data_IF_691625981733
#
_entry.id   IF_691625981733
#
_cell.length_a   1.000
_cell.length_b   1.000
_cell.length_c   1.000
_cell.angle_alpha   90.00
_cell.angle_beta   90.00
_cell.angle_gamma   90.00
#
_symmetry.space_group_name_H-M   'P 1'
#
loop_
_entity.id
_entity.type
_entity.pdbx_description
1 polymer ?
#
# COMPACT_ATOMS: atom_id res chain seq x y z
N UNK A 1 4.81 3.44 -62.63
CA UNK A 1 4.69 2.34 -61.75
C UNK A 1 4.83 2.94 -60.45
N UNK A 2 3.80 1.94 -59.77
CA UNK A 2 3.48 0.66 -59.62
C UNK A 2 3.06 0.83 -58.63
N UNK A 3 1.81 -0.27 -57.74
CA UNK A 3 0.66 -0.18 -56.92
C UNK A 3 1.31 -1.69 -56.50
N UNK A 4 1.73 -0.96 -55.37
CA UNK A 4 1.70 -2.62 -54.51
C UNK A 4 0.98 -2.52 -52.87
N UNK A 5 0.34 -2.99 -53.44
CA UNK A 5 -0.95 -3.44 -51.43
C UNK A 5 0.18 -4.60 -50.51
N UNK A 6 0.36 -3.99 -49.23
CA UNK A 6 -0.15 -5.57 -48.18
C UNK A 6 -0.73 -5.38 -47.69
N UNK A 7 -2.11 -5.99 -47.40
CA UNK A 7 -2.96 -6.60 -45.78
C UNK A 7 -2.42 -7.46 -45.82
N UNK A 8 -2.29 -7.69 -44.64
CA UNK A 8 -1.35 -9.15 -43.62
C UNK A 8 -2.81 -8.77 -42.77
N UNK A 9 -3.81 -9.64 -42.91
CA UNK A 9 -4.31 -9.91 -41.84
C UNK A 9 -3.52 -11.67 -41.14
N UNK A 10 -3.03 -11.78 -40.23
CA UNK A 10 -3.21 -12.88 -38.90
C UNK A 10 -3.62 -12.33 -37.97
N UNK A 11 -4.26 -12.93 -37.37
CA UNK A 11 -4.41 -14.26 -36.99
C UNK A 11 -4.39 -14.40 -35.54
N UNK A 12 -5.29 -14.48 -34.60
CA UNK A 12 -5.73 -14.45 -33.16
C UNK A 12 -5.04 -15.59 -32.60
N UNK A 13 -4.01 -15.06 -31.65
CA UNK A 13 -3.72 -16.33 -30.34
C UNK A 13 -3.98 -15.08 -29.14
N UNK A 14 -4.70 -15.81 -28.11
CA UNK A 14 -4.54 -15.79 -26.98
C UNK A 14 -3.38 -16.00 -26.07
N UNK A 15 -2.91 -15.12 -25.07
CA UNK A 15 -2.53 -15.52 -23.74
C UNK A 15 -2.32 -14.32 -23.14
N UNK A 16 -3.39 -14.07 -22.32
CA UNK A 16 -3.23 -13.33 -21.18
C UNK A 16 -1.89 -13.85 -20.35
N UNK A 17 -0.71 -13.14 -20.03
CA UNK A 17 0.17 -13.39 -18.93
C UNK A 17 0.28 -12.05 -17.97
N UNK A 18 -0.51 -12.04 -17.12
CA UNK A 18 -0.57 -11.23 -16.16
C UNK A 18 0.82 -11.71 -15.26
N UNK A 19 1.66 -11.17 -15.31
CA UNK A 19 3.54 -11.16 -14.98
C UNK A 19 3.08 -9.86 -14.28
N UNK A 20 2.29 -10.11 -12.75
CA UNK A 20 2.55 -9.23 -11.77
C UNK A 20 3.00 -10.46 -10.39
N UNK A 21 4.21 -10.21 -10.50
CA UNK A 21 5.77 -10.69 -9.60
C UNK A 21 6.41 -10.12 -9.59
N UNK A 22 6.43 -8.21 -9.58
CA UNK A 22 7.39 -7.94 -8.85
C UNK A 22 6.94 -8.47 -7.12
N UNK A 23 7.96 -9.43 -6.51
CA UNK A 23 8.54 -9.83 -5.93
C UNK A 23 9.55 -8.51 -5.67
N UNK A 24 9.06 -7.25 -4.35
CA UNK A 24 9.64 -6.81 -3.66
C UNK A 24 10.94 -7.02 -3.19
N UNK A 25 12.20 -6.99 -3.87
CA UNK A 25 13.31 -7.78 -3.79
C UNK A 25 14.07 -6.69 -2.20
N UNK A 26 13.95 -7.09 -0.94
CA UNK A 26 14.96 -6.63 0.06
C UNK A 26 15.16 -5.23 0.80
N UNK A 27 14.12 -4.95 1.09
CA UNK A 27 14.56 -3.92 1.94
C UNK A 27 13.13 -3.90 2.90
N UNK A 28 13.34 -4.22 3.82
CA UNK A 28 12.34 -4.60 4.79
C UNK A 28 11.81 -3.05 4.75
N UNK A 29 10.00 -3.10 5.28
CA UNK A 29 9.62 -1.87 5.48
C UNK A 29 10.28 -1.36 6.88
N UNK A 30 10.13 -0.36 7.36
CA UNK A 30 10.55 0.11 8.32
C UNK A 30 9.40 0.35 9.68
N UNK A 31 10.11 -0.08 10.76
CA UNK A 31 9.42 -0.52 12.26
C UNK A 31 8.44 0.57 12.11
N UNK A 32 7.72 0.23 12.79
CA UNK A 32 6.69 0.76 13.35
C UNK A 32 6.76 2.11 14.47
N UNK A 33 6.70 3.40 14.81
CA UNK A 33 7.42 4.49 15.29
C UNK A 33 6.11 5.01 15.83
N UNK A 34 6.23 5.41 17.12
CA UNK A 34 5.31 6.22 18.00
C UNK A 34 5.02 7.68 17.60
N UNK A 35 3.16 7.71 17.41
CA UNK A 35 2.63 9.07 17.33
C UNK A 35 3.54 10.11 17.62
N UNK A 36 4.23 11.07 16.94
CA UNK A 36 4.70 12.07 17.22
C UNK A 36 6.41 12.02 17.53
N UNK A 37 6.61 10.39 16.65
CA UNK A 37 7.80 10.38 16.58
C UNK A 37 8.74 11.31 15.76
N UNK A 38 10.11 11.52 15.75
CA UNK A 38 10.92 12.27 14.84
C UNK A 38 11.46 11.35 13.96
N UNK A 39 12.24 11.35 12.67
CA UNK A 39 12.67 10.41 12.36
C UNK A 39 14.23 10.54 13.14
N UNK A 40 14.61 11.49 13.48
CA UNK A 40 16.17 12.13 14.71
C UNK A 40 15.91 11.44 15.68
N UNK A 41 14.95 11.01 16.16
CA UNK A 41 15.38 9.58 17.55
C UNK A 41 15.80 8.53 16.99
N UNK A 42 15.94 7.88 15.79
CA UNK A 42 16.53 6.75 15.72
C UNK A 42 17.54 7.11 14.65
N UNK A 43 17.74 8.22 13.94
CA UNK A 43 18.84 8.28 13.50
C UNK A 43 19.49 10.13 12.95
N UNK A 44 20.31 9.88 13.58
CA UNK A 44 21.05 11.06 13.42
C UNK A 44 21.26 12.18 12.32
N UNK A 45 20.32 12.17 11.42
CA UNK A 45 20.05 13.21 10.40
C UNK A 45 18.53 13.15 9.88
N UNK A 46 18.47 14.38 9.39
CA UNK A 46 17.02 14.60 9.04
C UNK A 46 16.80 13.90 7.73
N UNK A 47 15.98 13.17 7.52
CA UNK A 47 15.06 12.53 5.97
C UNK A 47 14.05 13.61 5.70
N UNK A 48 14.63 13.96 3.97
CA UNK A 48 13.09 14.69 3.47
C UNK A 48 12.04 13.88 3.30
N UNK A 49 11.01 14.40 3.79
CA UNK A 49 9.55 13.75 3.39
C UNK A 49 9.09 14.49 2.56
N UNK A 50 7.98 13.64 2.14
CA UNK A 50 7.16 13.89 1.01
C UNK A 50 5.61 14.16 0.93
N UNK A 51 4.91 15.06 0.24
CA UNK A 51 3.62 15.00 0.87
C UNK A 51 3.47 13.82 -0.27
N UNK A 52 2.50 12.72 -0.18
CA UNK A 52 1.76 12.01 -1.00
C UNK A 52 0.50 11.50 -0.48
N UNK A 53 -0.53 11.99 -1.22
CA UNK A 53 -1.99 11.99 -0.80
C UNK A 53 -2.86 11.02 -1.22
N UNK A 54 -1.90 10.52 -2.65
CA UNK A 54 -2.82 8.89 -3.36
C UNK A 54 -2.00 8.41 -3.59
N UNK A 55 -1.03 7.43 -3.35
CA UNK A 55 0.34 6.97 -3.84
C UNK A 55 -0.36 5.58 -5.03
N UNK A 56 0.26 5.61 -6.17
CA UNK A 56 -0.46 4.45 -7.24
C UNK A 56 -0.51 3.07 -6.06
N UNK A 57 0.10 2.78 -5.69
CA UNK A 57 -0.09 1.63 -5.29
C UNK A 57 -0.68 1.46 -3.85
N UNK A 58 -1.71 2.50 -3.82
CA UNK A 58 -2.51 2.36 -2.37
C UNK A 58 -3.42 1.63 -3.22
N UNK A 59 -4.42 0.59 -2.51
CA UNK A 59 -5.53 -0.04 -2.52
C UNK A 59 -6.72 1.59 -2.41
N UNK A 60 -8.03 1.96 -2.94
CA UNK A 60 -8.84 2.83 -2.85
C UNK A 60 -10.19 2.07 -1.76
N UNK A 61 -10.33 2.89 -0.99
CA UNK A 61 -11.59 2.26 -0.25
C UNK A 61 -12.86 4.04 0.20
N UNK A 62 -13.51 3.77 0.18
CA UNK A 62 -14.61 4.39 1.14
C UNK A 62 -14.86 4.71 2.50
N UNK A 63 -13.76 4.29 3.08
CA UNK A 63 -13.84 4.13 4.58
C UNK A 63 -13.56 2.87 5.12
N UNK A 64 -14.30 1.94 5.13
CA UNK A 64 -14.03 1.02 5.14
C UNK A 64 -13.42 -0.05 4.47
N UNK A 65 -12.17 -0.82 5.67
CA UNK A 65 -11.08 -2.13 5.23
C UNK A 65 -11.28 -3.12 5.94
N UNK A 66 -11.50 -4.20 5.10
CA UNK A 66 -11.49 -5.80 5.62
C UNK A 66 -10.11 -6.09 5.16
N UNK A 67 -9.40 -6.40 6.52
CA UNK A 67 -7.96 -7.00 6.72
C UNK A 67 -7.85 -8.51 7.11
N UNK A 68 -7.31 -9.45 6.08
CA UNK A 68 -6.85 -10.51 6.38
C UNK A 68 -5.76 -10.96 6.86
N UNK A 69 -5.45 -11.52 7.93
CA UNK A 69 -4.40 -12.04 8.91
C UNK A 69 -3.99 -13.13 9.57
N UNK A 70 -3.17 -13.61 9.84
CA UNK A 70 -2.81 -14.26 10.82
C UNK A 70 -2.13 -13.47 12.44
N UNK A 71 -1.98 -12.40 11.71
CA UNK A 71 -1.81 -11.68 13.44
C UNK A 71 -2.76 -11.48 14.23
N UNK A 72 -2.23 -11.13 15.44
CA UNK A 72 -3.33 -10.91 16.85
C UNK A 72 -4.07 -9.76 16.34
N UNK A 73 -2.99 -8.84 15.83
CA UNK A 73 -3.72 -7.69 15.79
C UNK A 73 -3.00 -6.74 14.50
N UNK A 74 -4.13 -5.42 14.08
CA UNK A 74 -3.27 -4.38 12.85
C UNK A 74 -2.92 -3.24 13.39
N UNK A 75 -2.41 -2.65 13.10
CA UNK A 75 -1.68 -1.37 13.36
C UNK A 75 -2.07 -0.38 12.04
N UNK A 76 -2.90 0.48 12.88
CA UNK A 76 -3.24 1.70 11.50
C UNK A 76 -2.75 2.70 11.68
N UNK A 77 -1.53 2.79 10.78
CA UNK A 77 -0.68 4.00 10.86
C UNK A 77 -0.84 5.18 9.29
N UNK A 78 -0.38 6.11 9.70
CA UNK A 78 0.19 7.26 9.62
C UNK A 78 1.15 7.02 8.32
N UNK A 79 1.51 6.91 7.23
CA UNK A 79 2.58 6.99 5.94
C UNK A 79 3.44 8.42 6.63
N UNK A 80 4.39 8.39 6.73
CA UNK A 80 5.65 9.47 6.54
C UNK A 80 6.41 9.20 5.27
N UNK A 81 6.12 9.36 3.93
CA UNK A 81 6.82 9.57 2.82
C UNK A 81 8.25 9.49 2.95
N UNK A 82 9.22 9.09 2.05
CA UNK A 82 10.75 9.50 2.21
C UNK A 82 11.11 9.03 1.07
N UNK A 83 10.10 8.52 0.16
CA UNK A 83 10.26 8.81 -1.47
C UNK A 83 9.05 9.44 -2.11
N UNK A 84 9.56 10.32 -3.40
CA UNK A 84 8.40 11.14 -3.93
C UNK A 84 7.45 10.33 -4.40
N UNK A 85 7.78 9.26 -5.07
CA UNK A 85 6.72 8.27 -5.86
C UNK A 85 5.79 7.47 -4.66
N UNK A 86 6.27 7.90 -3.24
CA UNK A 86 5.30 7.49 -1.98
C UNK A 86 5.60 5.58 -2.24
N UNK A 87 6.48 5.13 -2.91
CA UNK A 87 6.87 3.65 -2.65
C UNK A 87 7.96 3.58 -1.30
N UNK A 88 8.51 4.27 -0.46
CA UNK A 88 8.60 4.38 0.59
C UNK A 88 8.32 4.98 1.68
N UNK A 89 7.85 4.61 3.01
CA UNK A 89 7.51 5.70 4.14
C UNK A 89 7.66 4.74 5.01
N UNK A 90 7.31 5.77 6.48
CA UNK A 90 7.92 5.30 7.34
C UNK A 90 6.14 4.87 7.96
N UNK A 91 5.96 4.16 8.98
CA UNK A 91 4.68 3.96 9.56
C UNK A 91 4.14 4.52 10.99
N UNK A 92 3.52 5.25 10.93
CA UNK A 92 3.76 5.83 12.43
C UNK A 92 2.39 5.65 13.05
N UNK A 93 2.08 4.69 13.81
CA UNK A 93 1.55 4.57 14.94
C UNK A 93 0.21 5.37 14.83
N UNK A 94 -1.14 5.25 14.67
CA UNK A 94 -2.38 6.62 15.32
C UNK A 94 -3.12 5.18 16.27
N UNK A 95 -3.17 4.27 15.85
CA UNK A 95 -4.58 3.12 16.44
C UNK A 95 -4.01 1.47 16.43
N UNK A 96 -4.94 0.83 16.74
CA UNK A 96 -4.56 -0.58 16.12
C UNK A 96 -6.47 -1.12 16.52
N UNK A 97 -6.01 -2.38 15.38
CA UNK A 97 -7.71 -3.00 15.50
C UNK A 97 -7.15 -4.76 16.09
N UNK A 98 -8.09 -4.89 17.00
CA UNK A 98 -7.84 -6.59 17.25
C UNK A 98 -8.30 -7.51 16.14
N UNK A 99 -7.68 -8.56 15.75
CA UNK A 99 -8.38 -9.48 14.56
C UNK A 99 -8.94 -10.40 15.71
N UNK A 100 -10.04 -10.72 14.98
CA UNK A 100 -10.95 -11.76 15.19
C UNK A 100 -11.49 -12.72 13.87
N UNK A 101 -11.28 -14.18 14.28
CA UNK A 101 -11.20 -15.07 12.88
C UNK A 101 -10.59 -15.31 11.43
N UNK A 102 -9.14 -14.77 12.05
CA UNK A 102 -8.63 -14.00 10.90
C UNK A 102 -8.78 -12.87 10.37
N UNK A 103 -9.58 -12.28 10.58
CA UNK A 103 -9.84 -10.64 10.17
C UNK A 103 -10.27 -9.91 10.72
N UNK A 104 -9.91 -8.35 10.76
CA UNK A 104 -9.77 -7.14 11.36
C UNK A 104 -10.81 -6.22 11.02
N UNK A 105 -12.32 -5.47 10.80
CA UNK A 105 -12.81 -4.67 10.07
C UNK A 105 -12.24 -3.34 10.57
N UNK A 106 -11.99 -1.91 9.36
CA UNK A 106 -11.33 -0.83 9.95
C UNK A 106 -12.28 -0.33 9.69
N UNK A 107 -12.10 0.73 9.95
CA UNK A 107 -13.31 2.22 9.92
C UNK A 107 -12.26 3.22 9.79
N UNK A 108 -12.08 3.84 8.64
CA UNK A 108 -11.05 5.35 8.44
C UNK A 108 -11.63 6.20 7.60
N UNK A 109 -11.17 7.32 8.37
CA UNK A 109 -11.51 8.81 7.79
C UNK A 109 -10.28 9.27 6.30
N UNK A 110 -11.21 9.72 5.43
CA UNK A 110 -10.47 10.30 4.45
C UNK A 110 -9.11 10.61 4.13
N UNK A 111 -7.79 10.16 3.57
CA UNK A 111 -7.08 10.55 3.72
C UNK A 111 -6.26 8.89 3.09
N UNK A 112 -4.57 9.11 2.99
CA UNK A 112 -3.46 7.78 2.96
C UNK A 112 -3.32 7.35 4.43
N UNK A 113 -3.53 5.64 4.34
CA UNK A 113 -3.34 4.87 5.66
C UNK A 113 -2.44 3.46 5.72
N UNK A 114 -1.28 3.75 6.09
CA UNK A 114 -0.47 2.59 6.27
C UNK A 114 -1.09 1.09 7.31
N UNK A 115 -1.96 0.23 6.61
CA UNK A 115 -2.39 -1.03 7.49
C UNK A 115 -1.05 -1.88 7.87
N UNK A 116 -0.74 -2.20 8.69
CA UNK A 116 0.48 -2.89 9.38
C UNK A 116 0.22 -4.03 10.17
N UNK A 117 1.21 -5.22 10.02
CA UNK A 117 1.56 -5.73 11.18
C UNK A 117 2.74 -6.13 11.48
N UNK A 118 2.86 -6.53 13.12
CA UNK A 118 4.09 -6.64 13.39
C UNK A 118 4.44 -8.13 13.47
N UNK A 119 5.77 -8.53 12.64
CA UNK A 119 6.61 -10.05 12.91
C UNK A 119 7.50 -9.98 12.68
N UNK A 120 8.58 -11.01 12.01
CA UNK A 120 9.92 -11.01 11.88
C UNK A 120 10.14 -9.27 11.22
N UNK A 121 9.72 -8.96 10.50
CA UNK A 121 9.61 -7.58 9.86
C UNK A 121 7.88 -6.95 9.67
N UNK A 122 8.00 -5.54 9.82
CA UNK A 122 6.95 -4.88 9.33
C UNK A 122 6.56 -5.03 7.99
N UNK A 123 4.76 -5.44 7.86
CA UNK A 123 4.39 -5.78 6.22
C UNK A 123 3.38 -4.52 6.92
N UNK A 124 3.31 -4.19 5.42
CA UNK A 124 2.19 -2.67 4.87
C UNK A 124 1.55 -2.77 3.88
N UNK A 125 0.56 -2.56 3.85
CA UNK A 125 -0.67 -2.08 2.74
C UNK A 125 -0.81 -0.81 3.06
N UNK A 126 -0.63 0.02 1.65
CA UNK A 126 -0.99 1.47 1.51
C UNK A 126 -2.16 1.22 1.32
N UNK A 127 -3.71 2.36 2.05
CA UNK A 127 -4.60 2.45 1.73
C UNK A 127 -5.22 3.77 1.38
N UNK A 128 -5.76 4.56 0.61
CA UNK A 128 -6.27 5.84 0.17
C UNK A 128 -7.77 5.75 0.44
N UNK A 129 -8.64 6.26 1.36
CA UNK A 129 -9.68 6.68 2.06
C UNK A 129 -10.06 8.13 0.92
N UNK A 130 -11.29 7.45 -0.04
CA UNK A 130 -11.97 8.68 -0.19
C UNK A 130 -13.21 8.65 -0.80
N UNK A 131 -14.04 9.80 -0.80
CA UNK A 131 -15.65 9.69 -1.20
C UNK A 131 -15.61 9.64 -2.30
N UNK A 132 -15.12 9.91 -3.14
CA UNK A 132 -14.87 9.28 -4.71
C UNK A 132 -14.95 8.09 -5.31
N UNK A 133 -14.40 7.17 -4.09
CA UNK A 133 -14.46 6.06 -4.44
C UNK A 133 -15.87 4.98 -3.88
N UNK A 134 -16.29 3.95 -4.69
CA UNK A 134 -17.50 2.92 -3.94
C UNK A 134 -16.99 2.03 -3.28
N UNK A 135 -17.29 2.45 -1.95
CA UNK A 135 -16.94 0.44 -1.51
C UNK A 135 -16.01 0.45 -0.19
N UNK A 136 -15.93 -1.02 0.01
CA UNK A 136 -14.75 -1.62 1.01
C UNK A 136 -13.52 -1.62 0.51
N UNK A 137 -12.66 -1.71 0.29
CA UNK A 137 -11.09 -2.08 0.42
C UNK A 137 -10.97 -3.89 1.17
N UNK A 138 -10.31 -4.55 0.12
CA UNK A 138 -9.97 -5.75 1.01
C UNK A 138 -8.42 -5.73 0.62
N UNK A 139 -7.35 -5.87 2.28
CA UNK A 139 -6.25 -6.02 2.42
C UNK A 139 -5.94 -7.38 3.02
N UNK A 140 -4.67 -7.95 2.54
CA UNK A 140 -4.13 -9.74 3.04
C UNK A 140 -2.63 -9.08 3.26
N UNK A 141 -2.37 -9.78 4.65
CA UNK A 141 -0.75 -9.13 5.25
C UNK A 141 -0.48 -10.46 5.78
#
# INVERSE_FOLDING_TARGET
>A
MGIRKAVISAGAAFALAMAFTLVGCGSGQHEVIDQGQECSSCHSGEKQVYDVAAPLSAVQSSGTVFVKTSAEQVLVCKPIFVSQDGSKFVPEQVSSAKVADGSARLQLSEGTWAICVNGQSVKAQLVTVSSEVSGPADVEL
#
